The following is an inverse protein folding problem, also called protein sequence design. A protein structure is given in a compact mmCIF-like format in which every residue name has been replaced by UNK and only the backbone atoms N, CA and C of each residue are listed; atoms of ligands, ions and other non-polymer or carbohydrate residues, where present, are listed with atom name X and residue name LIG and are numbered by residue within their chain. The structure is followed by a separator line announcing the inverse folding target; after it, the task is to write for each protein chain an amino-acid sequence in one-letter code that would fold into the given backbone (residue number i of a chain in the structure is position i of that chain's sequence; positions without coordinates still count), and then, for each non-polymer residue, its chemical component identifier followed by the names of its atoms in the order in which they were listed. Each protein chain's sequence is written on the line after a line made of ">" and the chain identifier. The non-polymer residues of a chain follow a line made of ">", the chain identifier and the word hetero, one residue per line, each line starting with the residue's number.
data_IF_785258593543
#
_entry.id   IF_785258593543
#
_cell.length_a   1.000
_cell.length_b   1.000
_cell.length_c   1.000
_cell.angle_alpha   90.00
_cell.angle_beta   90.00
_cell.angle_gamma   90.00
#
_symmetry.space_group_name_H-M   'P 1'
#
loop_
_entity.id
_entity.type
_entity.pdbx_description
1 polymer ?
#
# COMPACT_ATOMS: atom_id res chain seq x y z
N UNK A 1 -3.34 9.06 0.04
CA UNK A 1 -3.70 7.10 0.44
C UNK A 1 -4.16 6.55 1.61
N UNK A 2 -3.73 7.17 2.22
CA UNK A 2 -4.46 6.05 3.67
C UNK A 2 -5.79 6.68 3.97
N UNK A 3 -6.14 7.86 3.72
CA UNK A 3 -7.59 8.22 3.91
C UNK A 3 -8.63 7.66 2.95
N UNK A 4 -8.19 7.11 1.29
CA UNK A 4 -8.83 6.70 0.58
C UNK A 4 -9.34 5.09 0.96
N UNK A 5 -7.83 4.14 1.11
CA UNK A 5 -8.09 2.78 1.72
C UNK A 5 -8.88 2.68 2.68
N UNK A 6 -8.69 3.65 4.11
CA UNK A 6 -9.76 3.76 5.33
C UNK A 6 -11.10 3.37 4.57
N UNK A 7 -11.78 4.19 3.63
CA UNK A 7 -13.02 4.16 3.50
C UNK A 7 -13.68 2.70 2.72
N UNK A 8 -12.53 2.03 2.48
CA UNK A 8 -12.76 0.81 1.74
C UNK A 8 -12.63 1.52 0.15
N UNK A 9 -12.49 1.87 -0.30
CA UNK A 9 -12.40 2.44 -1.21
C UNK A 9 -10.99 2.62 -2.19
N UNK A 10 -10.29 0.79 -2.26
CA UNK A 10 -9.48 0.39 -2.80
C UNK A 10 -9.22 0.63 -3.91
N UNK A 11 -10.17 0.69 -4.96
CA UNK A 11 -10.05 1.01 -6.72
C UNK A 11 -9.56 2.33 -6.63
N UNK A 12 -10.58 3.65 -6.13
CA UNK A 12 -9.81 4.96 -5.82
C UNK A 12 -8.44 5.30 -5.11
N UNK A 13 -8.08 4.37 -4.28
CA UNK A 13 -6.75 4.61 -3.57
C UNK A 13 -5.80 3.75 -4.79
N UNK A 14 -5.78 2.72 -5.92
CA UNK A 14 -5.05 2.12 -6.90
C UNK A 14 -4.92 3.25 -7.70
N UNK A 15 -6.20 3.68 -7.86
CA UNK A 15 -5.87 4.70 -8.89
C UNK A 15 -5.29 5.97 -9.18
N UNK A 16 -5.13 6.31 -7.48
CA UNK A 16 -4.33 7.66 -6.80
C UNK A 16 -3.20 7.20 -7.10
N UNK A 17 -2.27 5.97 -6.70
CA UNK A 17 -0.88 5.35 -6.93
C UNK A 17 -0.52 5.26 -7.90
N UNK A 18 -1.45 4.74 -9.36
CA UNK A 18 -0.81 5.09 -10.54
C UNK A 18 -0.72 6.46 -10.95
N UNK A 19 -1.59 7.41 -10.51
CA UNK A 19 -1.37 8.62 -11.00
C UNK A 19 -0.13 9.56 -10.36
N UNK A 20 0.17 8.78 -9.06
CA UNK A 20 1.28 9.52 -8.42
C UNK A 20 2.96 9.00 -9.21
N UNK A 21 2.77 7.92 -9.21
CA UNK A 21 4.22 7.07 -10.51
C UNK A 21 4.07 7.81 -11.79
N UNK A 22 2.48 8.05 -12.31
CA UNK A 22 2.89 9.04 -13.63
C UNK A 22 3.18 10.01 -13.66
N UNK A 23 3.52 10.62 -12.70
CA UNK A 23 4.15 11.92 -11.88
C UNK A 23 5.59 11.62 -11.97
N UNK A 24 5.87 10.68 -11.10
CA UNK A 24 7.25 10.47 -11.11
C UNK A 24 7.61 8.91 -10.74
N UNK A 25 8.61 8.48 -11.51
CA UNK A 25 8.63 6.62 -11.49
C UNK A 25 9.02 6.87 -10.24
N UNK A 26 10.93 7.38 -10.24
CA UNK A 26 11.00 7.46 -8.94
C UNK A 26 10.26 7.35 -7.20
N UNK A 27 9.40 7.14 -7.29
CA UNK A 27 8.35 7.35 -6.45
C UNK A 27 8.85 7.88 -5.28
N UNK A 28 9.10 8.79 -4.80
CA UNK A 28 9.78 9.63 -3.83
C UNK A 28 8.78 9.53 -2.50
N UNK A 29 7.50 8.88 -2.47
CA UNK A 29 6.51 9.00 -1.87
C UNK A 29 6.26 7.18 -1.46
N UNK A 30 6.61 6.35 -1.96
CA UNK A 30 6.58 5.13 -1.82
C UNK A 30 5.30 4.53 -2.06
N UNK A 31 4.59 4.98 -3.20
CA UNK A 31 3.52 4.46 -3.41
C UNK A 31 3.68 3.14 -3.98
N UNK A 32 4.86 2.95 -4.91
CA UNK A 32 4.88 1.07 -5.18
C UNK A 32 4.99 0.09 -4.18
N UNK A 33 5.00 1.00 -2.58
CA UNK A 33 4.78 -0.07 -1.46
C UNK A 33 3.48 -0.28 -0.91
N UNK A 34 2.52 -0.26 -2.00
CA UNK A 34 1.09 -0.37 -1.90
C UNK A 34 0.39 -0.57 -2.85
N UNK A 35 0.94 0.07 -3.97
CA UNK A 35 -0.08 0.12 -4.88
C UNK A 35 -0.21 -1.59 -5.37
N UNK A 36 0.37 -2.89 -5.28
CA UNK A 36 0.08 -3.99 -5.40
C UNK A 36 -1.10 -4.26 -4.23
N UNK A 37 -1.28 -3.74 -2.85
CA UNK A 37 -2.26 -4.11 -2.33
C UNK A 37 -3.31 -3.76 -2.93
N UNK A 38 -3.18 -2.52 -3.18
CA UNK A 38 -4.40 -1.77 -3.42
C UNK A 38 -5.38 -2.62 -4.90
N UNK A 39 -4.27 -2.67 -5.51
CA UNK A 39 -4.78 -3.84 -6.95
C UNK A 39 -5.56 -4.98 -6.73
N UNK A 40 -4.54 -6.01 -5.82
CA UNK A 40 -5.37 -7.13 -4.97
C UNK A 40 -6.82 -6.56 -3.80
N UNK A 41 -6.77 -5.79 -3.65
CA UNK A 41 -7.99 -5.57 -2.76
C UNK A 41 -8.56 -5.33 -3.60
N UNK A 42 -9.21 -4.57 -4.64
CA UNK A 42 -9.63 -4.16 -5.52
C UNK A 42 -10.53 -5.22 -6.52
N UNK A 43 -9.37 -5.95 -6.77
CA UNK A 43 -9.32 -7.33 -7.64
C UNK A 43 -9.34 -6.84 -9.06
N UNK A 44 -7.87 -6.19 -9.11
CA UNK A 44 -7.04 -5.53 -10.40
C UNK A 44 -6.51 -6.58 -10.42
N UNK A 45 -6.16 -8.06 -10.84
CA UNK A 45 -5.07 -9.11 -10.67
C UNK A 45 -4.06 -9.01 -11.90
N UNK A 46 -5.40 -8.93 -13.27
CA UNK A 46 -4.28 -9.14 -14.81
C UNK A 46 -3.69 -7.58 -15.08
N UNK A 47 -4.09 -6.65 -14.40
CA UNK A 47 -3.21 -5.33 -14.16
C UNK A 47 -2.24 -5.19 -13.27
N UNK A 48 -2.33 -5.69 -12.18
CA UNK A 48 -1.10 -6.00 -11.23
C UNK A 48 0.00 -6.40 -11.99
N UNK A 49 -0.32 -8.05 -12.54
CA UNK A 49 0.53 -8.70 -13.84
C UNK A 49 1.57 -8.24 -14.60
N UNK A 50 0.32 -6.96 -15.55
CA UNK A 50 1.32 -6.51 -16.41
C UNK A 50 1.52 -4.96 -16.01
N UNK A 51 1.57 -4.52 -14.71
CA UNK A 51 2.31 -3.20 -14.38
C UNK A 51 3.61 -3.60 -13.60
N UNK A 52 3.28 -5.24 -13.20
CA UNK A 52 5.00 -5.95 -12.91
C UNK A 52 6.06 -6.07 -13.85
N UNK A 53 5.19 -6.43 -15.25
CA UNK A 53 5.94 -6.42 -16.48
C UNK A 53 6.76 -5.12 -16.99
N UNK A 54 5.66 -3.95 -16.81
CA UNK A 54 5.73 -2.90 -17.76
C UNK A 54 6.31 -1.93 -17.34
N UNK A 55 6.65 -1.68 -15.79
CA UNK A 55 7.18 -0.97 -14.81
C UNK A 55 8.70 -0.66 -15.03
N UNK A 56 9.16 0.98 -15.50
CA UNK A 56 10.69 0.41 -15.59
C UNK A 56 11.29 0.69 -14.39
N UNK A 57 12.31 0.26 -13.63
CA UNK A 57 12.92 0.45 -12.68
C UNK A 57 14.42 -0.26 -13.03
N UNK A 58 14.77 -0.30 -12.28
CA UNK A 58 16.52 -0.43 -12.02
C UNK A 58 17.15 -1.76 -12.32
N UNK A 59 15.74 -2.48 -11.09
CA UNK A 59 15.75 -3.70 -11.02
C UNK A 59 14.54 -4.43 -11.34
N UNK A 60 14.23 -5.51 -11.47
CA UNK A 60 12.70 -6.49 -11.54
C UNK A 60 12.03 -5.76 -10.63
N UNK A 61 10.82 -5.05 -10.88
CA UNK A 61 10.10 -5.30 -9.25
C UNK A 61 9.64 -6.40 -8.88
N UNK A 62 9.76 -7.69 -9.28
CA UNK A 62 9.72 -9.33 -9.23
C UNK A 62 10.66 -9.14 -7.59
N UNK A 63 11.72 -8.56 -7.62
CA UNK A 63 13.25 -8.90 -6.77
C UNK A 63 12.28 -8.17 -5.42
N UNK A 64 11.31 -7.26 -5.35
CA UNK A 64 10.43 -6.97 -3.97
C UNK A 64 9.75 -7.92 -3.39
N UNK A 65 9.74 -7.68 -2.18
CA UNK A 65 9.05 -8.79 -1.16
C UNK A 65 7.37 -8.61 -1.47
N UNK A 66 6.86 -7.21 -1.57
CA UNK A 66 5.78 -7.09 -2.04
C UNK A 66 5.07 -7.53 -3.29
N UNK A 67 5.72 -7.38 -3.96
CA UNK A 67 5.63 -7.62 -5.66
C UNK A 67 5.76 -9.17 -5.72
N UNK A 68 6.84 -9.59 -5.24
CA UNK A 68 6.48 -11.40 -5.65
C UNK A 68 6.07 -12.30 -4.74
N UNK A 69 4.74 -11.77 -3.85
CA UNK A 69 4.00 -12.07 -3.10
C UNK A 69 2.68 -11.91 -3.50
N UNK A 70 2.57 -10.52 -3.84
CA UNK A 70 1.21 -10.20 -4.34
C UNK A 70 0.84 -10.52 -6.09
N UNK A 71 2.23 -10.68 -6.40
CA UNK A 71 2.08 -11.17 -8.19
C UNK A 71 1.87 -12.90 -7.56
N UNK A 72 2.06 -13.43 -6.75
CA UNK A 72 1.59 -14.70 -6.59
C UNK A 72 0.45 -15.27 -5.77
N UNK A 73 -0.15 -13.89 -5.20
CA UNK A 73 -1.38 -14.21 -4.83
C UNK A 73 -2.33 -13.78 -5.81
N UNK A 74 -1.98 -12.32 -7.09
CA UNK A 74 -3.05 -12.14 -7.87
C UNK A 74 -2.97 -13.16 -8.78
N UNK A 75 -2.02 -14.09 -9.43
CA UNK A 75 -1.58 -15.42 -10.31
C UNK A 75 -2.48 -16.21 -9.77
N UNK A 76 -2.86 -16.91 -7.93
CA UNK A 76 -3.87 -17.75 -7.26
C UNK A 76 -5.43 -17.41 -7.69
N UNK A 77 -5.27 -15.91 -7.83
CA UNK A 77 -7.18 -15.64 -8.06
C UNK A 77 -7.45 -15.71 -9.67
N UNK A 78 -6.82 -15.20 -10.33
CA UNK A 78 -6.55 -15.55 -12.06
C UNK A 78 -7.04 -16.81 -12.30
N UNK A 79 -5.93 -17.45 -11.61
CA UNK A 79 -6.26 -19.59 -12.05
C UNK A 79 -7.41 -19.88 -11.37
N UNK A 80 -7.89 -19.13 -10.03
CA UNK A 80 -9.25 -19.82 -9.68
C UNK A 80 -10.20 -19.06 -10.57
N UNK A 81 -10.73 -17.60 -11.07
CA UNK A 81 -11.21 -17.73 -11.90
C UNK A 81 -11.04 -18.69 -13.82
N UNK A 82 -9.96 -18.71 -14.04
CA UNK A 82 -9.76 -19.13 -15.43
C UNK A 82 -10.71 -20.60 -15.45
N UNK A 83 -10.21 -21.35 -14.31
CA UNK A 83 -10.76 -22.45 -14.22
C UNK A 83 -12.12 -22.37 -14.23
N UNK A 84 -13.16 -21.27 -14.15
CA UNK A 84 -14.30 -21.05 -14.41
C UNK A 84 -14.87 -20.80 -15.78
N UNK A 85 -14.07 -19.98 -16.38
CA UNK A 85 -14.05 -19.50 -17.76
C UNK A 85 -12.90 -19.84 -18.90
N UNK A 86 -12.30 -21.07 -18.74
CA UNK A 86 -11.62 -21.86 -19.47
C UNK A 86 -10.14 -20.71 -20.50
N UNK A 87 -9.72 -20.20 -19.86
CA UNK A 87 -8.41 -19.29 -20.45
C UNK A 87 -7.34 -20.10 -20.81
N UNK A 88 -6.78 -20.13 -21.86
CA UNK A 88 -5.25 -20.27 -22.16
C UNK A 88 -4.37 -19.77 -21.55
N UNK A 89 -3.90 -19.78 -20.67
CA UNK A 89 -2.41 -19.00 -19.85
C UNK A 89 -1.41 -20.49 -19.67
N UNK A 90 -1.04 -20.98 -20.19
CA UNK A 90 -0.40 -22.15 -20.12
C UNK A 90 1.35 -22.31 -20.00
N UNK A 91 1.49 -20.99 -20.23
CA UNK A 91 2.91 -20.09 -20.85
C UNK A 91 3.39 -19.45 -19.49
N UNK A 92 2.44 -19.22 -18.75
CA UNK A 92 3.02 -18.31 -17.50
C UNK A 92 3.23 -19.78 -16.03
N UNK A 93 3.71 -19.23 -15.34
CA UNK A 93 4.31 -20.01 -14.16
C UNK A 93 3.17 -19.70 -13.07
N UNK A 94 2.91 -21.71 -12.57
CA UNK A 94 1.95 -21.33 -11.74
C UNK A 94 1.84 -20.21 -10.31
N UNK A 95 0.64 -20.10 -9.32
CA UNK A 95 0.49 -19.00 -8.59
C UNK A 95 1.48 -19.85 -7.12
N UNK A 96 1.39 -21.22 -7.46
CA UNK A 96 2.09 -22.02 -6.39
C UNK A 96 3.32 -21.94 -6.37
N UNK A 97 4.47 -22.02 -7.77
CA UNK A 97 5.59 -22.00 -8.08
C UNK A 97 6.06 -20.30 -8.16
N UNK A 98 5.30 -19.50 -8.25
CA UNK A 98 5.66 -17.83 -8.00
C UNK A 98 5.33 -17.68 -6.59
N UNK A 99 4.64 -18.60 -5.74
CA UNK A 99 4.83 -18.68 -4.34
C UNK A 99 6.26 -19.03 -3.42
N UNK A 100 6.08 -20.32 -4.31
CA UNK A 100 7.43 -20.73 -4.27
C UNK A 100 9.18 -19.94 -4.21
N UNK A 101 9.19 -19.72 -5.17
CA UNK A 101 10.03 -19.00 -5.80
C UNK A 101 10.56 -17.13 -4.67
N UNK A 102 8.82 -16.83 -4.38
CA UNK A 102 8.72 -15.29 -3.32
C UNK A 102 9.55 -15.85 -1.89
N UNK A 103 8.86 -17.17 -1.42
CA UNK A 103 9.58 -17.49 -0.20
C UNK A 103 11.13 -17.85 0.00
N UNK A 104 11.63 -18.66 -1.33
CA UNK A 104 13.24 -18.52 -1.77
C UNK A 104 13.80 -17.11 -1.23
N UNK A 105 13.31 -16.60 -2.07
CA UNK A 105 13.93 -15.30 -2.48
C UNK A 105 13.57 -14.73 -1.18
N UNK A 106 12.40 -14.43 -0.24
CA UNK A 106 12.37 -13.94 0.80
C UNK A 106 11.83 -14.74 2.08
N UNK A 107 12.60 -15.59 2.64
CA UNK A 107 11.99 -16.68 3.64
C UNK A 107 11.81 -15.75 5.05
N UNK A 108 12.56 -14.61 5.45
CA UNK A 108 12.01 -14.04 6.74
C UNK A 108 10.32 -13.64 6.92
N UNK A 109 10.25 -13.01 5.25
CA UNK A 109 8.84 -12.69 5.11
C UNK A 109 7.63 -14.11 5.43
N UNK A 110 8.25 -15.55 5.62
CA UNK A 110 7.30 -16.00 6.25
C UNK A 110 6.69 -16.27 7.96
N UNK A 111 8.33 -16.01 8.55
CA UNK A 111 7.90 -15.42 10.22
C UNK A 111 7.43 -14.23 10.19
N UNK A 112 7.82 -13.25 9.87
CA UNK A 112 7.02 -12.15 9.98
C UNK A 112 5.28 -12.01 9.77
N UNK A 113 4.89 -13.07 8.76
CA UNK A 113 3.18 -12.89 8.38
C UNK A 113 2.67 -13.72 9.88
N UNK A 114 3.82 -14.68 9.97
CA UNK A 114 2.90 -15.80 11.19
C UNK A 114 3.23 -14.99 12.20
N UNK A 115 3.96 -14.31 12.88
CA UNK A 115 4.03 -13.16 14.02
C UNK A 115 2.97 -12.07 14.15
N UNK A 116 2.42 -11.80 12.90
CA UNK A 116 1.07 -10.03 12.51
C UNK A 116 -0.02 -10.77 12.66
N UNK A 117 -0.05 -11.96 11.59
CA UNK A 117 -1.23 -11.90 10.46
C UNK A 117 -2.21 -13.50 11.65
N UNK A 118 -3.20 -13.11 11.63
CA UNK A 118 -4.31 -13.91 12.59
C UNK A 118 -4.03 -15.18 12.27
N UNK A 119 -3.34 -16.28 11.86
CA UNK A 119 -2.81 -17.82 11.66
C UNK A 119 -3.00 -18.29 12.70
N UNK A 120 -4.12 -19.37 12.73
CA UNK A 120 -4.09 -20.33 13.82
C UNK A 120 -3.86 -22.03 13.67
N UNK A 121 -3.17 -22.11 12.66
CA UNK A 121 -2.86 -23.70 12.47
C UNK A 121 -1.23 -23.59 12.96
N UNK A 122 -1.36 -24.85 13.94
CA UNK A 122 -0.09 -25.29 14.51
C UNK A 122 1.18 -25.79 13.55
N UNK A 123 0.64 -26.26 12.07
CA UNK A 123 1.70 -26.37 10.89
C UNK A 123 2.36 -25.38 11.14
N UNK A 124 2.37 -23.97 11.18
CA UNK A 124 3.31 -22.85 11.17
C UNK A 124 4.46 -23.45 11.97
N UNK A 125 4.49 -23.64 13.00
CA UNK A 125 5.33 -23.74 14.26
C UNK A 125 6.68 -25.24 13.91
N UNK A 126 5.49 -26.43 12.71
CA UNK A 126 6.75 -26.96 12.74
C UNK A 126 7.37 -26.42 10.93
N UNK A 127 6.60 -25.93 10.03
CA UNK A 127 7.58 -25.15 8.98
C UNK A 127 8.58 -24.19 9.46
N UNK A 128 8.19 -23.17 10.58
CA UNK A 128 9.27 -22.57 11.26
C UNK A 128 10.39 -22.73 11.93
N UNK A 129 10.42 -24.28 12.69
CA UNK A 129 11.64 -25.04 12.97
C UNK A 129 12.36 -25.04 11.85
N UNK A 130 12.11 -25.32 10.46
CA UNK A 130 13.01 -25.69 9.34
C UNK A 130 13.84 -24.46 9.19
N UNK A 131 15.36 -24.87 9.80
CA UNK A 131 16.42 -24.07 9.99
C UNK A 131 16.24 -22.61 8.35
N UNK A 132 15.61 -23.32 7.17
CA UNK A 132 15.97 -22.37 6.24
C UNK A 132 14.84 -20.85 6.13
N UNK A 133 14.06 -21.21 7.34
CA UNK A 133 12.90 -20.11 7.19
C UNK A 133 12.82 -19.60 9.03
N UNK A 134 13.20 -20.45 9.95
CA UNK A 134 13.22 -19.94 11.35
C UNK A 134 14.79 -19.28 11.63
N UNK A 135 15.58 -19.78 10.78
CA UNK A 135 16.71 -18.57 10.79
C UNK A 135 17.22 -17.68 9.96
N UNK A 136 16.11 -17.28 8.91
CA UNK A 136 15.95 -17.01 7.87
C UNK A 136 16.57 -15.11 8.12
N UNK A 137 17.21 -14.36 7.35
CA UNK A 137 17.88 -13.32 7.92
C UNK A 137 17.26 -12.17 6.84
N UNK A 138 17.26 -10.99 6.87
CA UNK A 138 16.32 -10.02 5.95
C UNK A 138 17.29 -9.87 4.76
N UNK A 139 18.63 -10.04 5.23
CA UNK A 139 19.66 -9.47 3.91
C UNK A 139 20.66 -8.59 4.24
N UNK A 140 19.91 -7.36 3.71
CA UNK A 140 20.27 -5.83 4.37
C UNK A 140 19.34 -4.97 4.89
N UNK A 141 19.44 -4.00 5.14
CA UNK A 141 18.85 -2.86 6.07
C UNK A 141 17.77 -2.64 4.90
N UNK A 142 17.60 -1.96 4.12
CA UNK A 142 16.79 -1.94 3.11
C UNK A 142 15.53 -2.93 2.63
N UNK A 143 15.96 -4.38 2.32
CA UNK A 143 15.25 -5.06 2.37
C UNK A 143 14.49 -5.36 3.88
N UNK A 144 15.18 -5.87 5.08
CA UNK A 144 14.56 -5.38 6.28
C UNK A 144 13.29 -4.96 6.69
N UNK A 145 13.51 -3.34 6.45
CA UNK A 145 12.52 -2.18 5.95
C UNK A 145 11.66 -3.04 4.61
N UNK A 146 12.18 -3.10 3.81
CA UNK A 146 10.53 -3.05 2.83
C UNK A 146 9.80 -4.56 3.22
N UNK A 147 10.28 -5.50 3.52
CA UNK A 147 9.32 -6.33 4.41
C UNK A 147 8.61 -6.11 5.57
N UNK A 148 9.25 -5.16 6.36
CA UNK A 148 8.06 -4.62 7.39
C UNK A 148 7.28 -3.66 6.58
N UNK A 149 7.35 -3.20 5.82
CA UNK A 149 6.67 -1.98 5.27
C UNK A 149 5.72 -2.68 4.20
N UNK A 150 5.93 -4.06 4.09
CA UNK A 150 4.83 -5.01 3.04
C UNK A 150 3.94 -5.76 3.73
N UNK A 151 4.79 -6.18 5.20
CA UNK A 151 3.89 -7.13 6.50
C UNK A 151 2.77 -6.32 7.17
N UNK A 152 3.39 -4.92 7.27
CA UNK A 152 2.16 -3.72 7.89
C UNK A 152 1.32 -3.35 7.63
N UNK A 153 1.59 -3.66 5.53
CA UNK A 153 0.22 -3.41 4.90
C UNK A 153 -0.58 -4.67 4.51
N UNK A 154 -0.08 -5.73 4.31
CA UNK A 154 -0.53 -7.16 3.47
C UNK A 154 -0.84 -8.33 4.61
N UNK A 155 -0.63 -8.00 6.14
CA UNK A 155 -1.32 -8.69 7.03
C UNK A 155 -2.55 -9.29 7.22
N UNK A 156 -3.50 -8.25 7.04
CA UNK A 156 -4.80 -8.63 6.62
C UNK A 156 -5.49 -9.54 5.73
N UNK A 157 -4.56 -9.70 4.89
CA UNK A 157 -4.63 -10.58 3.40
C UNK A 157 -4.33 -11.93 3.94
N UNK A 158 -3.66 -12.04 5.17
CA UNK A 158 -2.69 -13.69 5.46
C UNK A 158 -4.63 -14.02 6.26
N UNK A 159 -4.96 -13.37 6.23
CA UNK A 159 -6.76 -13.69 6.87
C UNK A 159 -7.58 -15.43 5.92
N UNK A 160 -7.18 -15.08 4.83
CA UNK A 160 -8.20 -15.71 4.18
C UNK A 160 -7.97 -17.34 4.38
N UNK A 161 -8.47 -18.44 4.93
CA UNK A 161 -7.87 -19.47 4.31
C UNK A 161 -7.23 -20.07 2.93
N UNK A 162 -7.74 -20.26 2.17
CA UNK A 162 -7.26 -20.12 0.70
C UNK A 162 -5.79 -20.15 0.34
N UNK A 163 -5.82 -18.37 0.57
CA UNK A 163 -4.12 -17.80 1.09
C UNK A 163 -2.94 -18.55 1.49
N UNK A 164 -3.89 -18.99 3.17
CA UNK A 164 -3.24 -19.39 3.96
C UNK A 164 -2.75 -20.97 3.74
N UNK A 165 -3.25 -21.72 2.88
CA UNK A 165 -2.93 -22.84 1.90
C UNK A 165 -1.85 -23.21 0.62
N UNK A 166 -2.29 -21.80 -0.07
CA UNK A 166 -1.29 -21.94 -1.01
C UNK A 166 0.01 -21.51 -0.18
N UNK A 167 0.29 -20.55 0.73
CA UNK A 167 1.36 -20.28 1.32
C UNK A 167 1.73 -21.45 2.11
N UNK A 168 1.50 -22.15 2.48
CA UNK A 168 1.62 -23.31 3.40
C UNK A 168 2.10 -24.68 2.53
N UNK A 169 1.15 -24.80 1.41
CA UNK A 169 1.59 -25.86 -0.01
C UNK A 169 3.23 -25.31 -0.56
N UNK A 170 3.26 -24.08 -0.74
CA UNK A 170 4.67 -23.20 -0.86
C UNK A 170 5.71 -23.44 -0.24
N UNK A 171 5.43 -23.54 1.47
CA UNK A 171 7.02 -23.66 2.43
C UNK A 171 6.93 -25.05 2.10
N UNK A 172 5.75 -26.00 2.13
CA UNK A 172 6.50 -27.27 2.02
C UNK A 172 7.04 -27.72 1.60
N UNK A 173 7.32 -27.48 -0.23
CA UNK A 173 7.31 -27.76 -1.35
C UNK A 173 8.63 -26.90 -1.34
N UNK A 174 9.51 -25.76 -0.66
CA UNK A 174 10.94 -25.09 -0.53
C UNK A 174 10.77 -26.21 0.65
N UNK A 175 10.81 -26.63 2.07
CA UNK A 175 11.06 -27.62 2.41
C UNK A 175 11.60 -28.81 2.07
N UNK A 176 11.04 -29.42 0.82
CA UNK A 176 10.79 -30.66 0.23
C UNK A 176 12.33 -30.41 -1.05
N UNK A 177 12.30 -29.26 -1.64
CA UNK A 177 13.10 -28.97 -2.62
C UNK A 177 14.18 -28.80 -1.51
N UNK A 178 14.61 -28.47 -1.14
CA UNK A 178 15.82 -28.15 -0.14
C UNK A 178 16.29 -29.57 0.33
N UNK A 179 15.78 -30.34 0.46
CA UNK A 179 15.84 -31.85 0.98
C UNK A 179 16.75 -32.17 -0.05
N UNK A 180 16.34 -31.75 -1.47
CA UNK A 180 16.70 -32.82 -2.28
C UNK A 180 18.22 -32.11 -3.12
N UNK A 181 18.13 -30.84 -3.50
CA UNK A 181 19.09 -29.73 -3.70
C UNK A 181 19.14 -28.45 -2.45
N UNK A 182 20.06 -28.13 -1.70
CA UNK A 182 20.36 -27.09 -0.74
C UNK A 182 20.91 -25.97 -2.08
N UNK A 183 21.29 -25.97 -3.31
CA UNK A 183 22.16 -24.76 -3.75
C UNK A 183 21.31 -24.35 -4.36
N UNK A 184 19.93 -24.53 -5.07
CA UNK A 184 18.82 -23.74 -4.94
C UNK A 184 18.91 -22.15 -4.17
N UNK A 185 18.89 -22.82 -2.52
CA UNK A 185 18.43 -21.98 -1.57
C UNK A 185 20.14 -20.69 -2.05
N UNK A 186 20.89 -21.46 -1.79
CA UNK A 186 22.21 -20.25 -2.23
C UNK A 186 22.25 -19.81 -3.49
N UNK A 187 21.74 -20.21 -4.35
CA UNK A 187 21.45 -19.12 -5.71
C UNK A 187 20.30 -17.87 -5.41
N UNK A 188 19.04 -18.18 -4.59
CA UNK A 188 18.79 -17.23 -4.07
C UNK A 188 19.02 -15.93 -3.11
N UNK A 189 20.00 -17.13 -2.42
CA UNK A 189 20.83 -16.09 -1.47
C UNK A 189 21.46 -15.03 -2.55
N UNK A 190 21.91 -15.50 -3.61
CA UNK A 190 22.72 -14.59 -4.11
C UNK A 190 22.15 -13.91 -4.77
N UNK A 191 20.92 -13.81 -5.57
CA UNK A 191 20.49 -13.05 -6.38
C UNK A 191 19.93 -12.14 -5.15
N UNK A 192 19.57 -12.52 -4.31
CA UNK A 192 18.70 -11.59 -3.27
C UNK A 192 19.87 -10.17 -2.61
N UNK A 193 21.14 -11.03 -2.47
CA UNK A 193 22.08 -10.02 -1.65
C UNK A 193 22.85 -9.28 -3.07
N UNK A 194 22.40 -9.31 -4.25
CA UNK A 194 22.81 -8.57 -5.30
C UNK A 194 21.60 -7.96 -5.95
N UNK A 195 20.63 -8.02 -5.64
CA UNK A 195 19.62 -7.00 -5.59
C UNK A 195 19.28 -5.86 -4.88
N UNK A 196 19.95 -6.32 -3.19
CA UNK A 196 20.06 -5.31 -2.20
C UNK A 196 21.23 -5.21 -1.17
N UNK A 197 22.54 -4.95 -2.47
CA UNK A 197 24.07 -4.84 -1.74
C UNK A 197 24.33 -3.83 -0.76
N UNK A 198 23.37 -2.76 -0.86
CA UNK A 198 23.52 -1.33 -0.09
C UNK A 198 23.21 -1.90 1.45
N UNK A 199 24.50 -1.69 1.95
CA UNK A 199 24.72 -1.45 3.53
C UNK A 199 23.66 -0.44 4.52
N UNK A 200 23.05 0.13 3.89
CA UNK A 200 22.22 1.86 3.75
C UNK A 200 21.02 1.31 3.71
N UNK A 201 20.26 1.75 4.46
CA UNK A 201 18.31 1.69 4.15
C UNK A 201 18.13 2.88 3.41
N UNK A 202 17.73 2.52 1.84
CA UNK A 202 17.36 3.63 1.11
C UNK A 202 16.21 3.78 0.82
N UNK A 203 15.34 3.38 1.70
CA UNK A 203 13.90 3.31 2.21
C UNK A 203 13.81 3.89 3.36
N UNK A 204 14.88 4.22 3.75
CA UNK A 204 14.54 4.97 5.68
C UNK A 204 13.46 6.29 5.39
N UNK A 205 13.25 6.72 4.20
CA UNK A 205 12.63 8.19 4.62
C UNK A 205 11.30 7.66 4.75
N UNK A 206 10.81 6.01 4.30
CA UNK A 206 9.48 5.83 4.47
C UNK A 206 8.80 5.07 5.97
N UNK A 207 8.33 5.62 6.51
CA UNK A 207 7.88 5.31 7.55
C UNK A 207 6.89 3.70 8.21
N UNK A 208 7.80 2.64 8.46
CA UNK A 208 6.53 2.04 8.43
C UNK A 208 4.82 1.95 8.53
N UNK A 209 4.91 2.96 10.16
CA UNK A 209 3.49 3.24 10.56
C UNK A 209 3.09 4.02 9.13
N UNK A 210 3.73 4.54 8.62
CA UNK A 210 2.59 4.96 7.32
C UNK A 210 1.77 4.07 6.59
N UNK A 211 2.23 2.61 6.63
CA UNK A 211 1.72 1.55 5.86
C UNK A 211 0.72 0.57 6.59
N UNK A 212 0.23 1.44 7.89
CA UNK A 212 -0.59 0.58 8.60
C UNK A 212 -1.85 1.08 8.67
N UNK A 213 -2.82 0.06 8.85
CA UNK A 213 -4.20 0.17 8.75
C UNK A 213 -5.08 0.90 10.17
N UNK A 214 -4.18 0.95 10.90
CA UNK A 214 -4.62 1.52 12.58
C UNK A 214 -4.19 2.99 12.73
N UNK A 215 -5.33 3.72 13.06
CA UNK A 215 -5.13 5.30 13.62
C UNK A 215 -4.21 5.36 15.19
N UNK A 216 -3.50 6.18 14.78
CA UNK A 216 -3.54 7.36 16.03
C UNK A 216 -4.94 7.28 16.42
N UNK A 217 -5.72 7.04 17.34
CA UNK A 217 -6.40 7.92 17.77
C UNK A 217 -5.91 9.19 18.08
N UNK A 218 -6.06 10.45 18.48
CA UNK A 218 -5.73 11.23 19.42
C UNK A 218 -6.72 11.54 20.33
N UNK A 219 -6.16 11.53 21.80
CA UNK A 219 -6.60 10.91 23.09
C UNK A 219 -7.73 12.29 23.16
N UNK A 220 -8.98 11.72 24.24
CA UNK A 220 -10.29 12.40 24.15
C UNK A 220 -9.75 13.85 24.13
N UNK A 221 -8.63 14.65 25.09
CA UNK A 221 -8.33 15.16 25.54
C UNK A 221 -7.96 16.46 24.20
N UNK A 222 -7.18 16.21 23.76
CA UNK A 222 -6.50 16.55 22.43
C UNK A 222 -7.77 17.13 21.41
N UNK A 223 -8.80 16.30 20.94
CA UNK A 223 -9.41 16.38 20.67
C UNK A 223 -10.89 17.87 20.64
N UNK A 224 -10.69 18.13 22.08
CA UNK A 224 -11.93 19.17 22.95
C UNK A 224 -11.05 20.49 22.34
N UNK A 225 -10.19 20.83 21.59
CA UNK A 225 -9.95 22.32 20.91
C UNK A 225 -10.61 22.48 19.56
N UNK A 226 -10.97 21.22 18.75
CA UNK A 226 -11.29 21.12 17.68
C UNK A 226 -12.49 21.06 17.70
N UNK A 227 -13.70 20.62 18.78
CA UNK A 227 -14.78 20.32 18.75
C UNK A 227 -15.46 21.38 19.33
N UNK A 228 -15.04 22.78 19.77
CA UNK A 228 -15.55 23.72 19.68
C UNK A 228 -15.90 24.38 18.58
N UNK A 229 -17.44 24.92 18.44
CA UNK A 229 -17.51 25.68 17.36
C UNK A 229 -17.02 26.76 17.42
N UNK A 230 -16.96 27.68 15.53
CA UNK A 230 -16.35 28.85 15.96
C UNK A 230 -16.87 30.24 17.11
N UNK A 231 -18.12 29.73 17.45
CA UNK A 231 -18.63 30.69 18.91
C UNK A 231 -18.19 30.97 20.16
N UNK A 232 -17.13 30.37 20.24
CA UNK A 232 -17.10 30.49 22.07
C UNK A 232 -15.32 30.75 21.86
N UNK A 233 -14.61 31.59 21.04
CA UNK A 233 -13.75 32.31 21.28
C UNK A 233 -13.88 33.59 22.39
N UNK A 234 -14.42 33.83 23.81
CA UNK A 234 -14.09 34.72 24.40
C UNK A 234 -12.79 35.25 24.54
N UNK A 235 -12.67 36.35 24.19
CA UNK A 235 -11.54 37.55 24.83
C UNK A 235 -10.12 37.04 25.13
N UNK A 236 -9.08 37.06 24.31
CA UNK A 236 -7.90 36.96 24.07
C UNK A 236 -7.27 38.67 23.60
N UNK A 237 -6.18 38.98 24.39
CA UNK A 237 -6.14 40.22 23.87
C UNK A 237 -5.37 40.70 22.56
N UNK A 238 -5.98 41.60 21.78
CA UNK A 238 -5.30 41.52 20.20
C UNK A 238 -3.69 41.59 20.30
N UNK A 239 -2.99 40.67 19.93
CA UNK A 239 -1.43 40.30 19.48
C UNK A 239 -1.69 41.17 18.30
N UNK A 240 -1.12 42.53 17.90
CA UNK A 240 -0.88 43.41 16.59
C UNK A 240 0.43 42.09 16.35
N UNK A 241 -0.50 41.27 15.15
CA UNK A 241 0.22 40.49 14.29
C UNK A 241 -0.09 41.73 12.95
N UNK A 242 1.11 42.04 12.23
CA UNK A 242 1.12 43.20 10.98
C UNK A 242 0.42 41.98 9.96
N UNK A 243 -1.08 42.62 10.02
CA UNK A 243 -1.71 41.76 8.91
C UNK A 243 -1.24 42.41 7.76
N UNK A 244 -0.27 42.09 6.87
CA UNK A 244 -0.53 41.97 5.61
C UNK A 244 -1.65 42.46 4.91
N UNK A 245 -1.74 43.13 3.61
CA UNK A 245 -3.29 43.20 3.60
C UNK A 245 -3.74 41.80 2.75
N UNK A 246 -4.96 40.67 3.78
CA UNK A 246 -5.38 39.88 3.31
C UNK A 246 -6.15 40.48 2.13
N UNK A 247 -5.66 40.42 0.99
CA UNK A 247 -6.59 40.51 -0.18
C UNK A 247 -7.88 39.20 -0.27
N UNK A 248 -9.01 39.47 0.45
CA UNK A 248 -9.94 38.23 0.15
C UNK A 248 -10.00 38.12 -1.51
N UNK A 249 -9.60 37.17 -1.67
CA UNK A 249 -9.78 36.43 -3.04
C UNK A 249 -10.86 36.18 -3.84
N UNK A 250 -11.13 36.64 -4.83
CA UNK A 250 -12.68 36.56 -5.17
C UNK A 250 -12.64 34.87 -5.51
N UNK A 251 -13.92 34.56 -5.63
CA UNK A 251 -14.29 32.92 -5.74
C UNK A 251 -14.27 32.40 -7.12
N UNK A 252 -13.26 31.57 -7.70
CA UNK A 252 -13.63 31.08 -9.44
C UNK A 252 -14.63 30.45 -9.45
N UNK A 253 -14.93 30.56 -10.62
CA UNK A 253 -16.13 29.98 -10.91
C UNK A 253 -15.64 28.41 -11.45
N UNK A 254 -17.07 27.59 -11.06
CA UNK A 254 -16.61 26.01 -11.33
C UNK A 254 -17.31 25.50 -12.03
N UNK A 255 -18.39 26.06 -12.74
CA UNK A 255 -19.72 25.99 -13.83
C UNK A 255 -18.87 26.09 -15.40
N UNK A 256 -19.24 24.46 -16.02
CA UNK A 256 -18.47 24.79 -17.63
C UNK A 256 -16.83 23.92 -17.39
N UNK A 257 -16.17 23.71 -16.29
CA UNK A 257 -14.72 23.82 -16.16
C UNK A 257 -14.64 22.39 -16.00
N UNK A 258 -13.11 21.66 -16.21
CA UNK A 258 -12.93 20.02 -16.14
C UNK A 258 -12.70 19.96 -14.51
N UNK A 259 -13.18 19.34 -14.13
CA UNK A 259 -13.33 18.73 -12.74
C UNK A 259 -12.26 18.19 -12.20
N UNK A 260 -11.18 17.59 -13.11
CA UNK A 260 -9.91 17.30 -12.51
C UNK A 260 -8.96 18.75 -12.19
N UNK A 261 -8.77 19.53 -13.68
CA UNK A 261 -8.27 20.80 -13.60
C UNK A 261 -8.91 21.64 -11.96
N UNK A 262 -10.27 21.69 -12.09
CA UNK A 262 -10.57 22.37 -10.55
C UNK A 262 -10.10 21.52 -9.38
N UNK A 263 -10.26 20.42 -9.40
CA UNK A 263 -9.52 19.60 -7.84
C UNK A 263 -7.89 19.68 -7.95
N UNK A 264 -7.00 19.93 -9.03
CA UNK A 264 -5.75 20.35 -9.04
C UNK A 264 -5.95 22.00 -8.55
N UNK A 265 -6.38 22.62 -8.69
CA UNK A 265 -6.30 24.17 -8.40
C UNK A 265 -6.84 24.14 -7.29
N UNK A 266 -7.43 23.34 -6.26
CA UNK A 266 -8.09 23.30 -5.42
C UNK A 266 -7.18 22.86 -4.33
N UNK A 267 -6.29 22.30 -4.56
CA UNK A 267 -5.09 22.00 -3.81
C UNK A 267 -3.68 22.80 -3.62
N UNK A 268 -4.00 24.33 -4.71
CA UNK A 268 -2.96 25.49 -4.05
C UNK A 268 -3.74 26.42 -3.15
N UNK A 269 -2.48 26.50 -2.47
CA UNK A 269 -3.01 27.24 -1.40
C UNK A 269 -3.64 28.86 -2.15
N UNK A 270 -3.32 29.16 -2.63
CA UNK A 270 -3.62 30.49 -3.43
C UNK A 270 -5.15 30.17 -4.44
N UNK A 271 -5.76 29.07 -4.41
CA UNK A 271 -6.95 28.95 -5.13
C UNK A 271 -8.06 29.36 -4.00
N UNK A 272 -9.07 29.94 -4.36
CA UNK A 272 -10.51 29.51 -4.12
C UNK A 272 -11.30 29.89 -4.53
N UNK A 273 -12.16 28.67 -3.99
CA UNK A 273 -13.42 28.15 -5.14
C UNK A 273 -14.98 28.92 -3.98
N UNK A 274 -14.88 29.66 -3.17
CA UNK A 274 -15.68 30.11 -2.01
C UNK A 274 -16.22 28.99 -1.39
N UNK A 275 -16.97 29.38 0.04
CA UNK A 275 -17.58 28.73 0.92
C UNK A 275 -18.88 29.05 0.59
N UNK A 276 -19.85 28.63 0.04
CA UNK A 276 -20.69 29.30 -0.45
C UNK A 276 -22.00 28.88 1.21
N UNK A 277 -21.79 29.77 1.66
CA UNK A 277 -22.90 29.66 2.88
C UNK A 277 -23.87 31.28 2.76
N UNK A 278 -23.73 31.89 1.83
CA UNK A 278 -24.80 32.84 1.78
C UNK A 278 -25.42 32.65 0.53
N UNK A 279 -26.58 32.53 0.66
CA UNK A 279 -27.69 32.22 -0.64
C UNK A 279 -28.69 31.29 -0.08
N UNK A 280 -29.52 31.80 1.00
CA UNK A 280 -30.98 32.04 1.34
C UNK A 280 -31.05 32.79 2.91
N UNK A 281 -31.48 33.85 2.27
CA UNK A 281 -32.50 34.94 2.82
C UNK A 281 -32.14 36.44 2.22
N UNK A 282 -32.41 36.02 0.73
CA UNK A 282 -33.67 37.51 -0.24
C UNK A 282 -34.56 36.91 -0.82
N UNK A 283 -35.46 36.53 -0.46
CA UNK A 283 -37.10 36.38 -0.71
C UNK A 283 -38.24 37.24 0.37
N UNK A 284 -38.80 37.73 -0.65
CA UNK A 284 -40.13 38.24 0.55
C UNK A 284 -39.69 39.47 1.34
N UNK A 285 -40.11 40.54 0.53
CA UNK A 285 -41.04 41.52 0.62
C UNK A 285 -40.82 42.63 -0.20
N UNK A 286 -42.26 42.97 -1.47
CA UNK A 286 -42.53 43.71 -2.06
C UNK A 286 -43.97 43.56 -2.21
N UNK A 287 -44.85 43.67 -1.18
CA UNK A 287 -46.08 44.17 -1.52
C UNK A 287 -47.18 45.18 -0.94
N UNK A 288 -47.20 46.47 -1.74
CA UNK A 288 -47.74 47.60 -1.75
C UNK A 288 -48.24 47.79 -3.02
#
# INVERSE_FOLDING_TARGET
>A
MKNLDRRGCHRSALEVCKFLLSLDFDDPKGSLFCIDYFALRSQQYKWLEQFAEEYQCDNSLWLFPNFSFSLATARFYLECDAASEGSDDADKSTSLDLMKQALMLHPMVLRKIVDKAPLKDSSWTQILRNVFFGSAKPGSPSLEHMINIYVERHYIMWRFPELQNLLKEAALLVIESLKQDNREALDWACVRKEAFSSDKNEYSHLLVSDFTDTTPSLPPEELRPFMVGPGMLHEMPPVEQEAGPERLRAPREVAGRNPAVVFLESLLPWVDYGDNHQGANDDDNDDE
#
